data_IF_832662284631
#
_entry.id   IF_832662284631
#
_cell.length_a   1.000
_cell.length_b   1.000
_cell.length_c   1.000
_cell.angle_alpha   90.00
_cell.angle_beta   90.00
_cell.angle_gamma   90.00
#
_symmetry.space_group_name_H-M   'P 1'
#
loop_
_entity.id
_entity.type
_entity.pdbx_description
1 polymer ?
#
# COMPACT_ATOMS: atom_id res chain seq x y z
N UNK A 1 -1.49 -10.84 -26.70
CA UNK A 1 -1.29 -10.93 -27.84
C UNK A 1 0.44 -10.76 -27.95
N UNK A 2 1.12 -12.15 -28.13
CA UNK A 2 2.25 -12.35 -28.49
C UNK A 2 2.26 -12.17 -30.18
N UNK A 3 3.36 -11.25 -30.85
CA UNK A 3 3.59 -11.02 -32.21
C UNK A 3 3.94 -12.39 -33.07
N UNK A 4 3.52 -12.70 -33.83
CA UNK A 4 4.14 -13.60 -35.07
C UNK A 4 5.66 -14.55 -34.99
N UNK A 5 6.12 -13.61 -34.20
CA UNK A 5 8.06 -14.19 -33.74
C UNK A 5 7.64 -14.78 -32.20
N UNK A 6 6.62 -14.43 -31.45
CA UNK A 6 6.46 -15.29 -30.84
C UNK A 6 7.11 -14.13 -29.46
N UNK A 7 7.53 -12.87 -29.43
CA UNK A 7 7.44 -11.86 -28.91
C UNK A 7 6.47 -10.84 -28.69
N UNK A 8 6.72 -10.28 -27.37
CA UNK A 8 6.19 -9.24 -26.93
C UNK A 8 5.54 -8.14 -27.50
N UNK A 9 4.85 -7.23 -26.86
CA UNK A 9 4.64 -6.21 -28.11
C UNK A 9 5.71 -4.96 -27.57
N UNK A 10 6.70 -3.96 -28.28
CA UNK A 10 7.83 -3.40 -27.47
C UNK A 10 7.01 -2.31 -26.81
N UNK A 11 5.90 -1.89 -26.71
CA UNK A 11 4.71 -1.27 -25.66
C UNK A 11 4.07 -2.04 -24.83
N UNK A 12 5.06 -3.40 -24.22
CA UNK A 12 4.15 -4.00 -23.21
C UNK A 12 5.31 -3.18 -22.21
N UNK A 13 3.66 -3.20 -20.96
CA UNK A 13 4.51 -2.65 -20.06
C UNK A 13 4.68 -3.69 -19.10
N UNK A 14 5.78 -4.21 -18.78
CA UNK A 14 6.41 -4.63 -17.37
C UNK A 14 6.68 -3.95 -16.40
N UNK A 15 5.90 -4.63 -15.58
CA UNK A 15 5.91 -3.86 -13.96
C UNK A 15 5.47 -4.55 -12.83
N UNK A 16 5.55 -3.99 -12.02
CA UNK A 16 5.28 -4.19 -10.55
C UNK A 16 4.24 -4.14 -9.73
N UNK A 17 3.43 -4.74 -8.80
CA UNK A 17 1.98 -4.40 -8.24
C UNK A 17 2.01 -4.87 -6.87
N UNK A 18 1.52 -4.01 -6.22
CA UNK A 18 1.47 -3.56 -4.86
C UNK A 18 0.07 -3.10 -4.41
N UNK A 19 -0.19 -2.98 -2.75
CA UNK A 19 -1.66 -2.17 -2.00
C UNK A 19 -0.59 -1.51 -1.21
N UNK A 20 -1.82 -0.21 -1.23
CA UNK A 20 -1.08 0.56 0.12
C UNK A 20 -0.63 -0.12 1.37
N UNK A 21 -1.87 -0.34 1.85
CA UNK A 21 -1.86 -0.85 3.48
C UNK A 21 -0.58 -2.14 3.40
N UNK A 22 -0.33 -2.99 2.40
CA UNK A 22 0.68 -3.96 2.50
C UNK A 22 2.31 -3.24 2.75
N UNK A 23 2.11 -1.99 2.27
CA UNK A 23 3.67 -1.49 2.09
C UNK A 23 4.08 0.03 2.41
N UNK A 24 2.85 0.43 2.39
CA UNK A 24 3.58 1.78 3.02
C UNK A 24 3.53 2.31 4.45
N UNK A 25 2.59 1.35 5.42
CA UNK A 25 3.31 1.50 6.48
C UNK A 25 2.58 3.31 7.21
N UNK A 26 3.11 3.65 8.10
CA UNK A 26 2.42 4.77 8.78
C UNK A 26 1.23 5.06 9.32
N UNK A 27 0.55 4.24 9.69
CA UNK A 27 -0.90 4.14 9.26
C UNK A 27 -1.68 5.16 10.23
N UNK A 28 -0.87 5.83 11.05
CA UNK A 28 -1.54 6.75 11.96
C UNK A 28 -1.04 8.33 11.22
N UNK A 29 -0.23 8.39 10.59
CA UNK A 29 0.60 9.75 10.49
C UNK A 29 -0.24 10.65 9.18
N UNK A 30 -0.30 11.96 9.34
CA UNK A 30 -0.53 12.61 8.52
C UNK A 30 -1.99 12.64 8.04
N UNK A 31 -2.90 12.61 9.24
CA UNK A 31 -3.94 12.31 9.04
C UNK A 31 -5.08 11.50 8.81
N UNK A 32 -4.11 9.81 8.59
CA UNK A 32 -4.46 8.85 8.21
C UNK A 32 -5.23 8.64 9.24
N UNK A 33 -6.61 7.42 8.97
CA UNK A 33 -7.86 7.27 9.64
C UNK A 33 -7.18 5.50 9.96
N UNK A 34 -7.87 4.85 10.43
CA UNK A 34 -8.31 3.54 10.66
C UNK A 34 -8.78 2.66 8.99
N UNK A 35 -7.70 1.83 8.82
CA UNK A 35 -8.41 1.28 7.54
C UNK A 35 -9.08 -0.36 7.83
N UNK A 36 -9.58 -0.89 7.70
CA UNK A 36 -9.97 -2.50 8.39
C UNK A 36 -8.56 -3.11 7.88
N UNK A 37 -7.83 -2.53 7.40
CA UNK A 37 -6.31 -3.49 7.25
C UNK A 37 -5.63 -3.28 9.02
N UNK A 38 -5.89 -2.11 9.54
CA UNK A 38 -5.14 -1.70 10.24
C UNK A 38 -5.76 -2.34 12.06
N UNK A 39 -6.77 -2.72 11.99
CA UNK A 39 -7.31 -3.81 12.86
C UNK A 39 -7.54 -5.44 12.55
N UNK A 40 -6.34 -5.98 11.66
CA UNK A 40 -6.05 -7.14 11.26
C UNK A 40 -5.05 -7.93 11.88
N UNK A 41 -4.72 -8.44 13.19
CA UNK A 41 -3.66 -8.50 13.84
C UNK A 41 -2.74 -9.91 12.71
N UNK A 42 -0.95 -9.87 13.22
CA UNK A 42 -0.10 -10.75 12.27
C UNK A 42 -1.33 -12.26 12.49
N UNK A 43 -0.80 -13.22 11.74
CA UNK A 43 -1.14 -15.14 11.88
C UNK A 43 0.07 -15.14 11.23
N UNK A 44 0.48 -16.80 11.30
CA UNK A 44 0.81 -17.84 10.45
C UNK A 44 0.11 -18.90 9.73
N UNK A 45 0.82 -19.95 9.19
CA UNK A 45 0.42 -20.92 8.83
C UNK A 45 -0.53 -21.65 9.67
N UNK A 46 -0.33 -21.27 10.52
CA UNK A 46 -1.20 -22.47 12.26
C UNK A 46 -2.65 -21.42 12.76
N UNK A 47 -2.37 -20.05 12.22
CA UNK A 47 -2.77 -19.45 13.55
C UNK A 47 -3.18 -18.27 12.38
N UNK A 48 -4.61 -18.13 12.46
CA UNK A 48 -5.11 -17.18 11.31
C UNK A 48 -5.38 -15.30 12.25
N UNK A 49 -4.97 -14.87 10.92
CA UNK A 49 -5.39 -13.14 11.91
C UNK A 49 -6.57 -12.88 12.03
N UNK A 50 -6.67 -12.41 13.28
CA UNK A 50 -7.79 -11.86 14.08
C UNK A 50 -8.20 -10.56 13.79
N UNK A 51 -9.16 -10.22 13.44
CA UNK A 51 -10.10 -8.69 13.34
C UNK A 51 -10.73 -8.32 14.71
N UNK A 52 -10.27 -7.22 15.05
CA UNK A 52 -10.51 -6.85 15.84
C UNK A 52 -11.43 -5.51 15.76
N UNK A 53 -12.12 -5.22 17.05
CA UNK A 53 -12.81 -4.24 17.49
C UNK A 53 -12.28 -2.60 17.26
N UNK A 54 -11.24 -2.11 16.64
CA UNK A 54 -10.58 -1.01 16.70
C UNK A 54 -9.22 -1.56 17.01
N UNK A 55 -8.46 -0.91 17.80
CA UNK A 55 -6.59 -0.91 18.10
C UNK A 55 -6.85 -2.15 19.56
N UNK A 56 -6.57 -3.25 19.93
CA UNK A 56 -6.41 -3.69 20.85
C UNK A 56 -5.12 -3.56 21.95
N UNK A 57 -4.30 -2.96 22.57
CA UNK A 57 -3.47 -2.99 23.31
C UNK A 57 -2.59 -4.73 23.38
N UNK A 58 -1.17 -5.17 23.43
CA UNK A 58 -0.49 -6.19 23.35
C UNK A 58 -0.57 -6.83 21.94
N UNK A 59 -1.40 -6.41 20.65
CA UNK A 59 -1.38 -7.49 19.59
C UNK A 59 -0.77 -6.63 18.60
N UNK A 60 -0.14 -7.39 18.07
CA UNK A 60 0.86 -7.01 16.45
C UNK A 60 -0.05 -6.64 15.55
N UNK A 61 -0.16 -5.73 14.78
CA UNK A 61 -0.56 -5.17 13.58
C UNK A 61 0.15 -4.95 12.63
N UNK A 62 0.70 -5.76 11.60
CA UNK A 62 1.93 -5.71 10.35
C UNK A 62 1.87 -4.76 9.49
N UNK A 63 0.30 -4.41 9.56
CA UNK A 63 0.18 -3.34 8.52
C UNK A 63 0.86 -2.06 9.20
N UNK A 64 1.09 -1.52 10.16
CA UNK A 64 1.17 -0.29 11.10
C UNK A 64 2.01 0.09 10.43
N UNK A 65 3.39 -0.73 10.44
CA UNK A 65 4.59 -0.76 10.27
C UNK A 65 4.86 -0.89 8.24
N UNK A 66 4.52 -2.60 8.42
CA UNK A 66 4.65 -2.59 6.89
C UNK A 66 6.13 -3.14 6.50
N UNK A 67 6.38 -2.25 5.18
CA UNK A 67 7.91 -1.89 5.17
C UNK A 67 8.44 -0.77 4.58
N UNK A 68 7.38 0.30 5.02
CA UNK A 68 7.80 1.47 5.62
C UNK A 68 8.04 2.35 4.24
N UNK A 69 7.19 2.09 3.10
CA UNK A 69 7.04 2.54 1.89
C UNK A 69 7.31 4.03 1.60
N UNK A 70 5.89 4.36 3.02
CA UNK A 70 5.98 5.56 2.98
C UNK A 70 6.98 6.87 3.52
N UNK A 71 7.83 6.16 4.16
CA UNK A 71 8.94 7.36 4.39
C UNK A 71 10.28 7.02 3.18
N UNK A 72 10.10 5.68 2.44
CA UNK A 72 11.11 5.22 1.79
C UNK A 72 11.08 5.16 0.24
N UNK A 73 9.65 5.41 0.04
CA UNK A 73 8.97 5.36 -1.66
C UNK A 73 10.26 5.89 -3.05
N UNK A 74 10.60 6.91 -2.52
CA UNK A 74 11.72 7.61 -3.21
C UNK A 74 13.17 6.26 -4.10
N UNK A 75 13.38 5.45 -2.88
CA UNK A 75 14.62 4.87 -2.74
C UNK A 75 14.06 3.41 -3.53
N UNK A 76 12.81 3.12 -3.28
CA UNK A 76 12.11 1.84 -3.33
C UNK A 76 12.31 2.06 -5.20
N UNK A 77 11.36 3.29 -5.68
CA UNK A 77 11.17 3.49 -6.95
C UNK A 77 12.22 3.85 -8.10
N UNK A 78 13.46 4.27 -7.28
CA UNK A 78 15.02 3.94 -7.92
C UNK A 78 15.42 2.39 -8.19
N UNK A 79 15.20 1.82 -7.29
CA UNK A 79 15.07 0.25 -7.79
C UNK A 79 14.42 -0.11 -8.68
N UNK A 80 12.90 0.05 -8.85
CA UNK A 80 11.58 -0.44 -9.94
C UNK A 80 12.48 0.14 -10.86
N UNK A 81 13.10 1.29 -11.23
CA UNK A 81 13.37 1.93 -12.77
C UNK A 81 14.82 0.77 -12.66
N UNK A 82 15.69 0.72 -11.72
CA UNK A 82 17.16 0.31 -11.89
C UNK A 82 16.69 -1.19 -12.58
N UNK A 83 15.72 -1.87 -12.19
CA UNK A 83 15.24 -2.92 -13.02
C UNK A 83 14.58 -3.09 -14.16
N UNK A 84 14.50 -1.93 -14.76
CA UNK A 84 13.87 -1.79 -15.99
C UNK A 84 11.82 -1.25 -15.90
N UNK A 85 11.20 -1.46 -15.09
CA UNK A 85 9.74 -1.05 -14.51
C UNK A 85 9.39 -0.05 -15.70
N UNK A 86 8.18 -0.51 -16.26
CA UNK A 86 7.20 0.83 -17.40
C UNK A 86 6.57 0.84 -16.83
N UNK A 87 6.00 -0.03 -15.52
CA UNK A 87 4.43 -0.16 -14.77
C UNK A 87 4.96 0.30 -13.35
N UNK A 88 4.26 0.84 -12.86
CA UNK A 88 4.05 0.46 -11.40
C UNK A 88 2.80 0.71 -10.72
N UNK A 89 1.96 -0.63 -10.29
CA UNK A 89 0.71 -0.51 -10.34
C UNK A 89 0.50 -0.52 -8.62
N UNK A 90 -0.07 0.79 -7.50
CA UNK A 90 -0.57 0.33 -6.12
C UNK A 90 -1.93 0.90 -6.13
N UNK A 91 -2.26 0.88 -5.20
CA UNK A 91 -3.31 1.16 -4.50
C UNK A 91 -3.09 2.80 -4.06
N UNK A 92 -4.33 4.15 -4.31
CA UNK A 92 -4.44 5.10 -3.34
C UNK A 92 -5.17 4.30 -1.66
N UNK A 93 -4.54 4.95 -1.01
CA UNK A 93 -5.11 4.79 0.57
C UNK A 93 -6.25 5.16 1.13
N UNK A 94 -7.89 4.95 0.77
CA UNK A 94 -9.04 6.01 1.21
C UNK A 94 -8.63 6.33 2.30
N UNK A 95 -8.59 5.53 3.48
CA UNK A 95 -8.09 6.39 5.17
C UNK A 95 -7.22 7.73 5.13
N UNK A 96 -6.45 7.72 3.74
CA UNK A 96 -5.99 8.69 3.93
C UNK A 96 -5.82 9.94 3.51
N UNK A 97 -7.03 9.77 2.37
CA UNK A 97 -7.97 10.69 1.47
C UNK A 97 -9.13 11.36 2.09
N UNK A 98 -10.38 10.17 2.61
CA UNK A 98 -11.53 10.40 3.45
C UNK A 98 -11.00 9.50 4.87
N UNK A 99 -10.34 10.08 5.98
CA UNK A 99 -10.21 9.20 7.15
C UNK A 99 -11.11 8.51 7.98
N UNK A 100 -12.33 8.79 7.83
CA UNK A 100 -13.61 8.31 8.26
C UNK A 100 -15.22 8.23 7.12
N UNK A 101 -14.44 8.40 5.73
CA UNK A 101 -15.22 7.39 4.50
C UNK A 101 -16.28 8.70 4.45
N UNK A 102 -16.61 9.59 5.63
CA UNK A 102 -18.10 10.36 5.34
C UNK A 102 -17.53 11.80 5.50
N UNK A 103 -16.11 12.15 5.28
CA UNK A 103 -15.47 13.35 5.79
C UNK A 103 -16.29 14.49 4.38
N UNK A 104 -16.35 15.34 4.92
CA UNK A 104 -16.73 16.64 4.09
C UNK A 104 -15.89 17.04 3.15
N UNK A 105 -15.04 16.97 3.79
CA UNK A 105 -13.64 17.30 2.59
C UNK A 105 -12.50 16.40 2.68
N UNK A 106 -11.69 16.43 1.66
CA UNK A 106 -10.50 15.60 1.77
C UNK A 106 -10.02 15.76 2.30
N UNK A 107 -8.94 15.10 3.05
CA UNK A 107 -7.58 14.99 4.28
C UNK A 107 -6.21 15.74 3.10
N UNK A 108 -5.93 16.85 3.07
CA UNK A 108 -5.17 17.18 1.78
C UNK A 108 -3.19 16.91 2.15
N UNK A 109 -3.12 16.41 3.74
CA UNK A 109 -1.85 16.26 3.76
C UNK A 109 -1.44 15.42 2.73
N UNK A 110 -1.96 14.06 2.02
CA UNK A 110 -1.20 12.92 1.50
C UNK A 110 -1.31 13.41 0.02
N UNK A 111 -1.87 15.12 -0.51
CA UNK A 111 -1.82 15.12 -1.99
C UNK A 111 -0.23 15.11 -2.17
N UNK A 112 0.46 15.50 -1.01
CA UNK A 112 1.82 15.74 -1.55
C UNK A 112 2.94 14.63 -1.72
N UNK A 113 2.33 13.36 -1.60
CA UNK A 113 2.56 12.20 -1.66
C UNK A 113 2.08 11.19 -2.86
N UNK A 114 1.31 11.83 -3.51
CA UNK A 114 0.43 11.15 -4.64
C UNK A 114 1.03 11.26 -6.04
#
# INVERSE_FOLDING_TARGET
MIDSKGTFPKSFLWGGAVAAHQIEGAYNRDGKGLSTADVLTAGNQKVARKITEGLEEGLYYPNHEAIDFYSNYKEDIKLFKELGLKAFRTSINWARIFPNGDDESPNEADFEVL
#
